data_IF_655766405141
#
_entry.id   IF_655766405141
#
_cell.length_a   1.000
_cell.length_b   1.000
_cell.length_c   1.000
_cell.angle_alpha   90.00
_cell.angle_beta   90.00
_cell.angle_gamma   90.00
#
_symmetry.space_group_name_H-M   'P 1'
#
loop_
_entity.id
_entity.type
_entity.pdbx_description
1 polymer ?
#
# COMPACT_ATOMS: atom_id res chain seq x y z
N UNK A 1 -1.03 -4.42 7.15
CA UNK A 1 -2.60 -4.38 7.13
C UNK A 1 -3.18 -2.93 6.99
N UNK A 2 -3.77 -2.27 6.07
CA UNK A 2 -3.73 -1.02 5.33
C UNK A 2 -5.59 -0.36 5.91
N UNK A 3 -6.47 -1.28 6.40
CA UNK A 3 -7.90 -1.29 6.66
C UNK A 3 -8.16 -0.44 7.64
N UNK A 4 -8.52 0.70 7.81
CA UNK A 4 -9.20 1.35 9.05
C UNK A 4 -7.63 2.09 9.82
N UNK A 5 -6.99 2.41 8.84
CA UNK A 5 -5.91 3.11 9.17
C UNK A 5 -5.09 4.62 8.21
N UNK A 6 -4.51 5.44 8.86
CA UNK A 6 -4.03 6.14 8.36
C UNK A 6 -2.53 6.30 7.73
N UNK A 7 -2.76 6.20 6.45
CA UNK A 7 -1.09 5.61 5.80
C UNK A 7 -0.88 7.20 5.67
N UNK A 8 0.72 7.16 6.01
CA UNK A 8 1.48 8.87 5.89
C UNK A 8 3.34 7.91 5.21
N UNK A 9 3.82 8.91 4.94
CA UNK A 9 5.02 8.99 4.38
C UNK A 9 6.32 8.51 5.54
N UNK A 10 6.69 7.88 5.54
CA UNK A 10 7.73 7.86 6.71
C UNK A 10 9.09 8.86 7.24
N UNK A 11 9.13 9.77 6.32
CA UNK A 11 9.84 11.05 5.94
C UNK A 11 9.01 12.38 6.30
N UNK A 12 7.62 12.25 6.57
CA UNK A 12 6.52 13.31 6.25
C UNK A 12 6.60 13.68 8.41
N UNK A 13 7.77 13.50 9.11
CA UNK A 13 8.02 13.82 10.26
C UNK A 13 6.75 14.39 11.42
N UNK A 14 6.59 15.43 10.70
CA UNK A 14 5.41 16.60 11.60
C UNK A 14 4.08 15.99 11.44
N UNK A 15 3.94 15.25 10.50
CA UNK A 15 2.24 14.29 10.01
C UNK A 15 2.58 13.16 11.32
N UNK A 16 3.73 12.41 11.29
CA UNK A 16 3.87 11.04 11.78
C UNK A 16 3.65 11.65 13.84
N UNK A 17 4.07 12.88 13.86
CA UNK A 17 4.27 13.37 15.14
C UNK A 17 2.72 13.70 16.24
N UNK A 18 2.67 14.07 14.73
CA UNK A 18 0.70 14.60 15.20
C UNK A 18 0.11 13.32 15.28
N UNK A 19 -0.04 12.45 13.99
CA UNK A 19 -0.68 10.99 14.11
C UNK A 19 -0.87 10.47 15.58
N UNK A 20 0.74 10.16 15.61
CA UNK A 20 1.16 10.00 17.18
C UNK A 20 0.83 10.36 18.66
N UNK A 21 0.28 11.29 18.19
CA UNK A 21 -0.25 12.32 19.48
C UNK A 21 -2.22 11.68 19.53
N UNK A 22 -2.68 11.07 18.77
CA UNK A 22 -3.73 10.87 18.83
C UNK A 22 -4.16 9.34 19.29
N UNK A 23 -4.84 9.29 20.55
CA UNK A 23 -5.09 8.05 21.31
C UNK A 23 -5.96 6.86 20.37
N UNK A 24 -5.61 5.91 20.47
CA UNK A 24 -5.90 4.66 19.88
C UNK A 24 -6.15 4.60 18.31
N UNK A 25 -5.46 5.58 17.65
CA UNK A 25 -5.58 6.06 15.96
C UNK A 25 -4.55 4.76 15.65
N UNK A 26 -4.90 4.43 14.31
CA UNK A 26 -4.06 3.08 13.56
C UNK A 26 -2.87 4.15 12.68
N UNK A 27 -2.01 4.09 12.72
CA UNK A 27 -1.03 5.00 11.49
C UNK A 27 -0.39 3.87 10.67
N UNK A 28 -0.14 3.65 9.77
CA UNK A 28 0.67 3.05 8.76
C UNK A 28 2.01 3.68 7.89
N UNK A 29 2.92 3.24 8.25
CA UNK A 29 3.94 4.06 7.21
C UNK A 29 4.47 3.22 6.12
N UNK A 30 4.40 4.41 5.04
CA UNK A 30 5.42 3.55 3.79
C UNK A 30 6.36 3.97 3.81
N UNK A 31 7.06 4.00 2.39
CA UNK A 31 8.61 4.12 2.39
C UNK A 31 8.54 5.13 1.02
N UNK A 32 7.70 5.69 1.02
CA UNK A 32 6.44 6.46 -0.36
C UNK A 32 5.98 7.06 0.12
N UNK A 33 5.25 8.31 -0.62
CA UNK A 33 4.37 9.41 -0.38
C UNK A 33 3.46 8.50 -1.02
N UNK A 34 2.21 8.20 0.25
CA UNK A 34 0.97 7.34 -0.42
C UNK A 34 -0.25 7.70 -1.38
N UNK A 35 0.67 7.18 -2.32
CA UNK A 35 -0.72 8.35 -3.93
C UNK A 35 -1.03 6.96 -4.07
N UNK A 36 -1.77 6.91 -5.12
CA UNK A 36 -2.26 5.79 -5.53
C UNK A 36 -1.59 4.80 -5.88
N UNK A 37 -0.56 4.94 -6.78
CA UNK A 37 0.17 4.28 -7.80
C UNK A 37 1.83 4.26 -6.56
N UNK A 38 1.95 4.40 -6.03
CA UNK A 38 3.02 3.79 -4.63
C UNK A 38 2.16 2.49 -4.32
N UNK A 39 1.55 3.36 -4.15
CA UNK A 39 -0.11 2.39 -2.91
C UNK A 39 0.46 0.73 -4.05
N UNK A 40 -0.21 1.45 -5.24
CA UNK A 40 -0.44 -0.31 -6.25
C UNK A 40 1.11 -0.21 -6.11
N UNK A 41 1.81 -0.19 -6.30
CA UNK A 41 3.41 -0.68 -6.49
C UNK A 41 3.63 -1.63 -5.60
N UNK A 42 3.38 -0.82 -3.84
CA UNK A 42 3.91 -1.61 -2.75
C UNK A 42 2.96 -3.25 -2.57
N UNK A 43 1.71 -2.89 -3.20
CA UNK A 43 0.56 -3.63 -2.84
C UNK A 43 0.82 -4.84 -4.01
N UNK A 44 1.64 -4.61 -5.29
CA UNK A 44 1.75 -5.52 -6.21
C UNK A 44 2.76 -6.86 -5.89
N UNK A 45 4.45 -6.02 -5.15
CA UNK A 45 4.98 -6.50 -4.86
C UNK A 45 4.56 -7.48 -3.49
N UNK A 46 3.78 -6.98 -2.85
CA UNK A 46 4.05 -7.71 -1.74
C UNK A 46 2.28 -8.92 -1.53
N UNK A 47 1.59 -8.42 -3.09
CA UNK A 47 0.88 -9.93 -3.35
C UNK A 47 1.81 -10.89 -4.50
N UNK A 48 2.77 -10.40 -5.13
CA UNK A 48 3.32 -11.12 -5.72
C UNK A 48 4.48 -12.24 -5.37
N UNK A 49 5.15 -11.40 -4.03
CA UNK A 49 5.79 -12.18 -3.53
C UNK A 49 5.02 -13.67 -2.39
N UNK A 50 3.47 -13.28 -1.76
CA UNK A 50 2.75 -14.15 -1.52
C UNK A 50 2.15 -14.84 -2.71
N UNK A 51 1.95 -14.78 -3.82
CA UNK A 51 1.31 -15.88 -4.82
C UNK A 51 2.49 -16.89 -4.94
N UNK A 52 4.17 -16.09 -5.09
CA UNK A 52 4.98 -16.98 -5.17
C UNK A 52 5.43 -17.99 -4.27
N UNK A 53 5.25 -17.98 -2.81
CA UNK A 53 5.44 -18.55 -2.06
C UNK A 53 4.65 -19.43 -1.96
N UNK A 54 3.07 -19.02 -1.99
CA UNK A 54 2.36 -20.18 -1.88
C UNK A 54 2.04 -21.22 -3.44
N UNK A 55 2.56 -20.50 -4.34
CA UNK A 55 2.21 -21.66 -5.47
C UNK A 55 3.22 -21.91 -6.46
N UNK A 56 4.41 -21.22 -6.12
CA UNK A 56 5.63 -21.20 -6.66
C UNK A 56 5.33 -20.64 -8.40
N UNK A 57 5.75 -21.48 -9.60
CA UNK A 57 5.91 -20.80 -10.75
C UNK A 57 4.39 -20.96 -11.35
N UNK A 58 3.16 -21.77 -10.54
CA UNK A 58 2.17 -22.01 -11.36
C UNK A 58 0.86 -21.21 -11.36
N UNK A 59 1.24 -20.14 -10.68
CA UNK A 59 0.09 -18.93 -10.38
C UNK A 59 1.14 -17.48 -10.49
N UNK A 60 1.26 -16.64 -11.53
CA UNK A 60 1.37 -15.56 -11.65
C UNK A 60 0.70 -14.01 -11.78
N UNK A 61 0.87 -13.19 -10.60
CA UNK A 61 0.41 -11.99 -10.67
C UNK A 61 0.89 -11.33 -12.28
N UNK A 62 -0.23 -10.82 -12.71
CA UNK A 62 0.19 -9.95 -14.19
C UNK A 62 -0.24 -8.58 -14.01
N UNK A 63 -1.11 -8.55 -13.08
CA UNK A 63 -1.94 -6.50 -13.23
C UNK A 63 -2.35 -6.91 -11.57
N UNK A 64 -2.35 -5.76 -11.40
CA UNK A 64 -2.76 -5.01 -9.88
C UNK A 64 -3.85 -3.89 -10.15
N UNK A 65 -4.94 -3.99 -10.31
CA UNK A 65 -5.48 -2.18 -10.08
C UNK A 65 -5.72 -1.53 -8.80
N UNK A 66 -5.37 -0.95 -8.17
CA UNK A 66 -5.90 0.04 -7.40
C UNK A 66 -6.69 1.40 -7.05
N UNK A 67 -7.85 0.81 -7.08
CA UNK A 67 -8.90 2.13 -6.99
C UNK A 67 -8.52 3.06 -5.36
N UNK A 68 -8.64 4.52 -6.27
CA UNK A 68 -8.41 5.59 -4.54
C UNK A 68 -10.27 5.91 -4.68
N UNK A 69 -11.16 6.17 -6.27
CA UNK A 69 -12.76 6.19 -6.19
C UNK A 69 -13.18 5.50 -7.21
N UNK A 70 -14.20 5.06 -7.13
CA UNK A 70 -14.72 4.51 -8.52
C UNK A 70 -14.01 4.86 -9.74
N UNK A 71 -14.02 5.94 -10.25
CA UNK A 71 -13.21 6.30 -11.43
C UNK A 71 -12.07 7.23 -12.03
N UNK A 72 -11.22 7.02 -10.53
CA UNK A 72 -9.62 7.35 -10.51
C UNK A 72 -8.82 5.67 -9.80
N UNK A 73 -7.77 5.34 -10.50
CA UNK A 73 -7.34 4.26 -10.14
C UNK A 73 -5.66 4.32 -10.92
N UNK A 74 -4.81 3.59 -9.70
CA UNK A 74 -3.37 2.94 -10.36
C UNK A 74 -3.05 2.13 -10.69
N UNK A 75 -2.55 1.39 -11.61
CA UNK A 75 -2.39 0.21 -12.16
C UNK A 75 -0.56 0.12 -12.54
N UNK A 76 -0.13 -1.29 -12.10
CA UNK A 76 0.92 -2.28 -11.92
C UNK A 76 0.95 -3.11 -12.68
N UNK A 77 1.15 -3.34 -13.53
CA UNK A 77 1.72 -4.73 -14.52
C UNK A 77 2.62 -5.59 -14.20
N UNK A 78 3.36 -6.69 -14.66
CA UNK A 78 4.43 -7.64 -14.56
C UNK A 78 5.28 -7.53 -15.73
#
# INVERSE_FOLDING_TARGET
>A
PWDHAFIAYEKDHAVIEFLNSLKDHKTVLTPLPPTAEHLADLAFDKLNEAIQKKYGQTLQLKRLRLYETPTSWAEVQA
#
